data_IF_452061827445
#
_entry.id   IF_452061827445
#
_cell.length_a   1.000
_cell.length_b   1.000
_cell.length_c   1.000
_cell.angle_alpha   90.00
_cell.angle_beta   90.00
_cell.angle_gamma   90.00
#
_symmetry.space_group_name_H-M   'P 1'
#
loop_
_entity.id
_entity.type
_entity.pdbx_description
1 polymer ?
#
# COMPACT_ATOMS: atom_id res chain seq x y z
N UNK A 1 14.54 -6.98 3.68
CA UNK A 1 14.21 -6.14 2.24
C UNK A 1 13.64 -4.88 3.12
N UNK A 2 14.35 -3.79 2.71
CA UNK A 2 14.08 -2.58 3.73
C UNK A 2 13.73 -1.62 2.44
N UNK A 3 12.92 -0.70 3.38
CA UNK A 3 12.30 0.27 2.37
C UNK A 3 13.10 2.01 2.49
N UNK A 4 13.85 2.21 2.21
CA UNK A 4 14.70 3.70 2.54
C UNK A 4 13.40 4.83 1.73
N UNK A 5 12.94 5.89 2.82
CA UNK A 5 12.08 6.63 2.24
C UNK A 5 12.55 8.15 3.17
N UNK A 6 12.69 9.06 2.15
CA UNK A 6 12.15 10.41 2.88
C UNK A 6 11.27 10.86 3.47
N UNK A 7 10.40 10.21 2.89
CA UNK A 7 8.96 10.45 3.59
C UNK A 7 8.03 9.66 3.96
N UNK A 8 6.89 10.31 4.68
CA UNK A 8 6.25 9.12 5.46
C UNK A 8 5.81 8.45 4.51
N UNK A 9 5.72 6.95 4.91
CA UNK A 9 5.13 5.50 3.74
C UNK A 9 4.05 4.92 4.15
N UNK A 10 2.89 5.05 3.37
CA UNK A 10 1.60 4.45 4.08
C UNK A 10 1.80 2.96 2.48
N UNK A 11 1.81 1.40 3.39
CA UNK A 11 1.65 0.51 2.35
C UNK A 11 0.05 -0.01 2.68
N UNK A 12 -0.49 -0.01 1.86
CA UNK A 12 -1.85 -0.86 1.74
C UNK A 12 -1.15 -2.38 1.61
N UNK A 13 -1.48 -3.45 2.35
CA UNK A 13 -1.16 -4.70 2.23
C UNK A 13 -2.56 -5.75 1.80
N UNK A 14 -2.36 -6.32 0.86
CA UNK A 14 -3.62 -6.53 0.09
C UNK A 14 -3.47 -7.64 -0.64
N UNK A 15 -4.50 -8.76 -0.84
CA UNK A 15 -4.47 -9.91 -1.79
C UNK A 15 -5.94 -9.63 -3.00
N UNK A 16 -5.30 -10.54 -4.22
CA UNK A 16 -6.47 -10.10 -5.48
C UNK A 16 -8.10 -11.01 -4.35
N UNK A 17 -7.63 -11.82 -3.50
CA UNK A 17 -9.31 -12.25 -3.33
C UNK A 17 -9.95 -11.14 -1.80
N UNK A 18 -8.71 -10.09 -1.26
CA UNK A 18 -9.42 -9.06 -0.48
C UNK A 18 -10.11 -8.06 -0.42
N UNK A 19 -11.48 -8.52 -0.36
CA UNK A 19 -12.66 -7.48 -0.52
C UNK A 19 -12.28 -6.19 -0.01
N UNK A 20 -12.28 -5.70 1.44
CA UNK A 20 -11.87 -4.35 1.50
C UNK A 20 -10.38 -3.91 1.07
N UNK A 21 -9.46 -4.64 0.72
CA UNK A 21 -8.58 -3.78 -0.01
C UNK A 21 -8.58 -3.13 -1.22
N UNK A 22 -9.65 -3.81 -2.01
CA UNK A 22 -10.86 -3.33 -3.58
C UNK A 22 -11.26 -2.25 -3.39
N UNK A 23 -11.95 -1.87 -2.19
CA UNK A 23 -12.58 -1.18 -1.48
C UNK A 23 -11.87 0.18 -1.51
N UNK A 24 -10.99 -0.20 -0.23
CA UNK A 24 -9.90 1.20 -0.05
C UNK A 24 -8.88 1.65 -1.21
N UNK A 25 -8.51 0.76 -2.06
CA UNK A 25 -7.63 1.23 -3.19
C UNK A 25 -7.88 2.33 -3.70
N UNK A 26 -9.24 2.46 -4.43
CA UNK A 26 -9.45 4.00 -5.14
C UNK A 26 -9.24 4.89 -4.10
N UNK A 27 -9.37 5.19 -2.83
CA UNK A 27 -9.30 6.10 -1.95
C UNK A 27 -8.17 6.36 -1.58
N UNK A 28 -6.80 5.41 -1.32
CA UNK A 28 -6.07 5.64 -1.15
C UNK A 28 -4.96 5.89 -2.73
N UNK A 29 -5.97 5.85 -3.97
CA UNK A 29 -5.07 6.33 -5.18
C UNK A 29 -6.08 8.08 -5.33
N UNK A 30 -7.13 8.65 -4.71
CA UNK A 30 -7.01 9.97 -4.76
C UNK A 30 -6.22 10.35 -3.77
N UNK A 31 -6.09 10.04 -2.68
CA UNK A 31 -5.38 10.77 -1.02
C UNK A 31 -3.79 10.77 -1.78
N UNK A 32 -3.12 9.64 -2.85
CA UNK A 32 -1.84 9.56 -2.94
C UNK A 32 -1.72 11.14 -3.83
N UNK A 33 -2.66 11.69 -4.62
CA UNK A 33 -2.61 12.87 -5.66
C UNK A 33 -2.96 13.92 -4.63
N UNK A 34 -3.51 14.23 -3.51
CA UNK A 34 -3.94 15.15 -2.96
C UNK A 34 -2.51 15.41 -2.09
N UNK A 35 -2.00 14.50 -1.47
CA UNK A 35 -0.71 14.30 -0.29
C UNK A 35 0.88 13.86 -1.20
N UNK A 36 0.63 14.08 -2.73
CA UNK A 36 1.43 13.91 -3.09
C UNK A 36 2.57 14.89 -3.02
N UNK A 37 3.58 14.33 -2.49
CA UNK A 37 5.12 15.00 -2.64
C UNK A 37 5.41 15.33 -0.37
N UNK A 38 3.60 14.89 -0.13
CA UNK A 38 4.05 14.95 1.38
C UNK A 38 4.21 13.61 1.64
N UNK A 39 3.67 12.61 1.27
CA UNK A 39 3.42 10.26 1.86
C UNK A 39 3.69 9.98 0.46
N UNK A 40 3.96 9.01 0.22
CA UNK A 40 4.13 8.03 -0.72
C UNK A 40 3.05 6.91 0.06
N UNK A 41 2.55 6.70 -1.03
CA UNK A 41 1.48 5.43 -0.90
C UNK A 41 2.03 4.37 -1.81
N UNK A 42 2.03 3.17 -1.33
CA UNK A 42 2.29 2.13 -1.88
C UNK A 42 1.29 0.79 -1.94
N UNK A 43 1.11 -0.12 -2.79
CA UNK A 43 0.73 -1.36 -2.49
C UNK A 43 0.90 -2.54 -2.60
N UNK A 44 1.15 -3.21 -1.64
CA UNK A 44 1.92 -4.62 -1.72
C UNK A 44 0.67 -5.87 -2.04
N UNK A 45 1.29 -6.89 -2.69
CA UNK A 45 0.53 -8.03 -3.14
C UNK A 45 0.86 -9.26 -2.42
N UNK A 46 0.05 -9.46 -1.40
CA UNK A 46 0.61 -10.72 -0.80
C UNK A 46 1.01 -12.10 -1.31
N UNK A 47 0.04 -12.06 -2.21
CA UNK A 47 0.15 -12.95 -3.37
C UNK A 47 1.29 -13.25 -4.07
N UNK A 48 2.35 -12.05 -4.21
CA UNK A 48 3.30 -12.65 -4.64
C UNK A 48 4.76 -12.61 -3.64
N UNK A 49 4.55 -12.05 -2.65
CA UNK A 49 5.33 -11.96 -1.61
C UNK A 49 4.97 -12.44 -0.81
N UNK A 50 4.09 -13.54 -0.06
CA UNK A 50 3.75 -14.27 1.06
C UNK A 50 3.85 -14.29 2.29
N UNK A 51 5.92 -14.28 2.09
CA UNK A 51 6.30 -13.69 3.83
C UNK A 51 6.29 -12.78 4.16
N UNK A 52 5.47 -12.24 3.32
CA UNK A 52 5.36 -10.26 3.90
C UNK A 52 4.51 -10.16 4.53
N UNK A 53 3.13 -11.54 4.72
CA UNK A 53 1.92 -11.60 5.32
C UNK A 53 2.26 -12.01 6.92
N UNK A 54 3.32 -12.25 7.24
CA UNK A 54 3.70 -13.12 8.27
C UNK A 54 4.20 -12.53 9.89
N UNK A 55 3.64 -10.97 9.53
CA UNK A 55 4.43 -10.41 10.82
C UNK A 55 3.34 -9.71 11.71
#
# INVERSE_FOLDING_TARGET
>A
MTVETKKPLLVLVGAQWCGPCKQLAPALEELSSELAGRVTIAKLNIDDHPELAVR
#
